data_IF_373718719010
#
_entry.id   IF_373718719010
#
_cell.length_a   1.000
_cell.length_b   1.000
_cell.length_c   1.000
_cell.angle_alpha   90.00
_cell.angle_beta   90.00
_cell.angle_gamma   90.00
#
_symmetry.space_group_name_H-M   'P 1'
#
loop_
_entity.id
_entity.type
_entity.pdbx_description
1 polymer ?
#
# COMPACT_ATOMS: atom_id res chain seq x y z
N UNK A 1 0.35 6.58 16.08
CA UNK A 1 -0.01 8.04 15.49
C UNK A 1 -1.85 7.72 14.78
N UNK A 2 -0.86 7.28 13.25
CA UNK A 2 -2.69 6.71 12.40
C UNK A 2 -3.58 6.27 13.34
N UNK A 3 -3.72 5.37 13.56
CA UNK A 3 -5.19 4.72 14.59
C UNK A 3 -5.24 5.74 15.38
N UNK A 4 -4.63 5.65 16.62
CA UNK A 4 -5.37 6.86 17.59
C UNK A 4 -6.04 8.32 16.82
N UNK A 5 -5.44 9.20 15.64
CA UNK A 5 -6.18 9.86 14.73
C UNK A 5 -7.62 9.50 14.36
N UNK A 6 -7.35 8.94 14.28
CA UNK A 6 -8.98 7.98 13.38
C UNK A 6 -9.71 7.73 14.18
N UNK A 7 -9.77 7.19 15.73
CA UNK A 7 -10.30 6.60 16.50
C UNK A 7 -11.05 7.80 16.96
N UNK A 8 -10.15 9.09 17.09
CA UNK A 8 -10.97 10.48 17.80
C UNK A 8 -11.34 11.43 16.55
N UNK A 9 -11.12 11.30 15.13
CA UNK A 9 -11.91 11.75 14.02
C UNK A 9 -13.35 10.69 14.08
N UNK A 10 -13.92 9.40 14.93
CA UNK A 10 -15.18 8.84 14.95
C UNK A 10 -16.26 9.89 15.98
N UNK A 11 -17.49 9.71 15.43
CA UNK A 11 -18.49 10.43 15.79
C UNK A 11 -18.19 10.56 17.99
N UNK A 12 -18.64 11.15 17.97
CA UNK A 12 -18.88 10.97 19.93
C UNK A 12 -19.74 9.73 20.48
N UNK A 13 -20.58 9.85 19.76
CA UNK A 13 -21.55 8.56 19.96
C UNK A 13 -20.74 7.27 19.93
N UNK A 14 -19.76 7.03 19.04
CA UNK A 14 -19.00 5.90 19.15
C UNK A 14 -17.90 5.43 20.11
N UNK A 15 -17.60 6.51 21.05
CA UNK A 15 -16.60 6.58 22.17
C UNK A 15 -17.63 7.12 23.40
N UNK A 16 -16.80 6.43 24.73
CA UNK A 16 -17.02 7.52 25.66
C UNK A 16 -15.88 8.60 25.89
N UNK A 17 -16.09 9.64 26.51
CA UNK A 17 -15.27 10.84 27.06
C UNK A 17 -13.95 10.47 27.75
N UNK A 18 -13.98 8.62 28.72
CA UNK A 18 -12.90 8.41 29.01
C UNK A 18 -11.50 7.69 27.84
N UNK A 19 -12.99 7.26 27.02
CA UNK A 19 -11.35 6.47 25.82
C UNK A 19 -10.88 7.85 25.19
N UNK A 20 -12.24 9.13 24.78
CA UNK A 20 -10.61 10.17 23.93
C UNK A 20 -10.13 10.75 24.70
N UNK A 21 -10.58 10.66 26.41
CA UNK A 21 -9.37 11.39 27.11
C UNK A 21 -8.29 10.50 27.13
N UNK A 22 -7.88 9.11 26.89
CA UNK A 22 -7.21 8.40 26.87
C UNK A 22 -6.16 8.32 25.75
N UNK A 23 -7.28 7.71 24.61
CA UNK A 23 -6.54 8.25 22.75
C UNK A 23 -5.55 9.94 22.99
N UNK A 24 -6.12 10.71 23.41
CA UNK A 24 -5.49 11.97 23.28
C UNK A 24 -4.51 12.15 23.58
N UNK A 25 -4.49 11.87 25.34
CA UNK A 25 -3.38 11.56 25.93
C UNK A 25 -1.93 10.71 25.46
N UNK A 26 -2.50 9.60 25.14
CA UNK A 26 -1.56 8.47 24.12
C UNK A 26 -1.10 9.19 23.13
N UNK A 27 -1.78 9.85 22.64
CA UNK A 27 -1.44 10.19 21.00
C UNK A 27 -0.49 11.30 21.50
N UNK A 28 -0.69 12.12 22.29
CA UNK A 28 0.35 13.08 23.26
C UNK A 28 1.75 12.42 23.30
N UNK A 29 2.09 11.55 23.72
CA UNK A 29 2.82 10.62 24.85
C UNK A 29 3.84 9.85 22.98
N UNK A 30 3.12 9.86 22.62
CA UNK A 30 3.34 8.83 21.39
C UNK A 30 5.05 9.61 20.83
N UNK A 31 6.33 8.99 20.69
CA UNK A 31 7.30 9.58 20.14
C UNK A 31 7.47 9.85 18.66
N UNK A 32 7.91 10.93 18.14
CA UNK A 32 8.42 10.67 16.95
C UNK A 32 8.56 9.39 15.80
N UNK A 33 8.52 9.58 14.73
CA UNK A 33 8.76 8.23 13.97
C UNK A 33 10.75 8.46 14.19
N UNK A 34 11.04 7.51 13.81
CA UNK A 34 12.52 7.60 14.09
C UNK A 34 12.89 8.35 12.49
N UNK A 35 14.04 8.95 12.31
CA UNK A 35 14.22 9.61 11.44
C UNK A 35 16.02 9.45 11.34
N UNK A 36 16.76 9.37 9.80
CA UNK A 36 17.89 9.92 9.78
C UNK A 36 18.01 10.40 8.68
N UNK A 37 19.23 11.45 8.68
CA UNK A 37 19.33 12.34 7.64
C UNK A 37 20.80 12.52 7.02
N UNK A 38 21.31 12.11 5.77
CA UNK A 38 22.54 12.08 5.08
C UNK A 38 22.68 13.35 3.94
N UNK A 39 23.43 14.05 3.65
CA UNK A 39 23.50 15.47 2.59
C UNK A 39 22.09 15.75 2.27
N UNK A 40 21.42 15.77 3.32
CA UNK A 40 19.91 16.58 3.03
C UNK A 40 19.26 15.87 2.69
N UNK A 41 19.46 14.47 2.51
CA UNK A 41 18.31 13.23 2.17
C UNK A 41 17.76 12.93 3.68
N UNK A 42 16.50 13.05 4.21
CA UNK A 42 15.91 12.09 5.02
C UNK A 42 15.08 11.47 4.76
N UNK A 43 14.78 10.01 5.80
CA UNK A 43 14.32 8.60 5.85
C UNK A 43 14.01 8.04 6.84
N UNK A 44 12.83 7.57 6.81
CA UNK A 44 12.15 6.58 8.19
C UNK A 44 13.72 5.43 8.22
N UNK A 45 13.54 5.44 9.93
CA UNK A 45 14.51 3.79 10.41
C UNK A 45 13.11 2.77 11.16
N UNK A 46 13.33 1.85 11.14
CA UNK A 46 12.35 1.15 11.58
C UNK A 46 12.70 1.06 12.77
N UNK A 47 13.69 1.43 13.70
CA UNK A 47 13.42 2.06 15.10
C UNK A 47 14.61 2.83 15.13
N UNK A 48 13.98 3.69 16.40
CA UNK A 48 15.46 4.38 17.26
C UNK A 48 16.94 3.53 16.96
N UNK A 49 16.70 2.51 17.71
CA UNK A 49 18.08 1.79 17.93
C UNK A 49 17.60 0.46 17.47
N UNK A 50 18.82 -0.22 16.99
CA UNK A 50 18.31 -1.98 16.81
C UNK A 50 19.92 -2.31 16.53
N UNK A 51 20.14 -3.58 16.97
CA UNK A 51 21.48 -3.91 16.84
C UNK A 51 21.96 -4.64 15.17
N UNK A 52 20.50 -5.51 14.92
CA UNK A 52 20.67 -6.09 13.80
C UNK A 52 19.00 -7.05 13.33
N UNK A 53 18.71 -6.62 11.88
CA UNK A 53 17.43 -6.72 11.52
C UNK A 53 17.18 -8.18 11.16
N UNK A 54 16.77 -8.68 12.24
CA UNK A 54 15.83 -10.82 12.39
C UNK A 54 15.45 -10.63 11.61
N UNK A 55 13.79 -9.48 11.14
CA UNK A 55 12.50 -9.78 10.44
C UNK A 55 13.06 -9.51 8.88
N UNK A 56 12.07 -10.34 7.96
CA UNK A 56 12.01 -9.99 6.65
C UNK A 56 11.13 -8.93 6.22
N UNK A 57 10.22 -8.00 7.02
CA UNK A 57 9.75 -6.90 6.93
C UNK A 57 10.99 -5.98 7.05
N UNK A 58 10.06 -4.75 6.74
CA UNK A 58 10.70 -3.41 6.16
C UNK A 58 9.53 -2.36 7.14
N UNK A 59 9.20 -2.44 8.50
CA UNK A 59 8.83 -1.64 9.46
C UNK A 59 8.47 -0.19 9.32
N UNK A 60 10.01 0.53 8.64
CA UNK A 60 9.89 1.57 8.23
C UNK A 60 8.92 1.98 6.84
N UNK A 61 8.27 1.38 6.37
CA UNK A 61 7.43 1.73 5.05
C UNK A 61 5.68 0.91 5.49
N UNK A 62 5.82 0.48 6.82
CA UNK A 62 4.46 0.98 7.23
C UNK A 62 3.52 1.88 7.39
N UNK A 63 4.40 2.72 7.77
CA UNK A 63 4.02 4.70 7.04
C UNK A 63 3.32 4.85 5.45
N UNK A 64 3.68 3.89 4.68
CA UNK A 64 3.37 3.46 3.33
C UNK A 64 1.82 2.94 3.46
N UNK A 65 2.25 1.74 3.62
CA UNK A 65 1.33 0.50 3.99
C UNK A 65 1.91 -0.15 5.46
N UNK A 66 0.31 -0.24 6.22
CA UNK A 66 -1.26 -0.27 5.83
C UNK A 66 -1.27 1.46 6.01
N UNK A 67 -0.25 2.17 6.56
CA UNK A 67 -0.76 3.49 7.40
C UNK A 67 -0.84 4.91 6.51
N UNK A 68 -0.76 5.06 5.15
CA UNK A 68 -0.60 6.02 4.08
C UNK A 68 -0.31 7.23 5.01
N UNK A 69 0.53 7.50 5.54
CA UNK A 69 1.03 8.44 5.94
C UNK A 69 1.67 9.46 5.09
N UNK A 70 2.64 8.55 4.07
CA UNK A 70 3.60 9.24 2.58
C UNK A 70 3.58 8.20 1.76
N UNK A 71 2.35 8.78 0.77
CA UNK A 71 2.07 8.37 -0.61
C UNK A 71 2.01 9.71 -1.53
N UNK A 72 1.96 8.94 -2.91
CA UNK A 72 1.62 9.99 -4.08
C UNK A 72 0.51 10.91 -3.40
N UNK A 73 1.00 12.00 -3.90
CA UNK A 73 0.06 13.08 -3.51
C UNK A 73 0.17 13.82 -2.21
N UNK A 74 0.86 13.18 -1.55
CA UNK A 74 1.34 13.95 0.10
C UNK A 74 2.65 14.42 -0.09
N UNK A 75 2.79 15.51 0.93
CA UNK A 75 3.71 15.64 1.14
C UNK A 75 4.76 15.40 1.84
N UNK A 76 6.06 15.19 1.48
CA UNK A 76 6.95 14.50 2.27
C UNK A 76 7.48 13.12 1.63
N UNK A 77 6.94 12.83 0.50
CA UNK A 77 6.80 11.45 -0.64
C UNK A 77 8.49 11.20 -0.96
N UNK A 78 9.31 12.29 -0.76
CA UNK A 78 10.74 12.12 -0.70
C UNK A 78 11.22 11.47 -0.07
N UNK A 79 11.08 11.96 1.88
CA UNK A 79 11.08 10.57 2.43
C UNK A 79 10.73 9.17 2.22
N UNK A 80 9.84 9.39 2.24
CA UNK A 80 9.19 7.30 1.71
C UNK A 80 10.24 6.81 0.70
N UNK A 81 10.02 7.63 -0.72
CA UNK A 81 11.00 7.01 -1.67
C UNK A 81 12.76 6.64 -0.92
N UNK A 82 12.88 7.66 -0.34
CA UNK A 82 14.67 7.78 0.24
C UNK A 82 14.24 6.17 1.01
N UNK A 83 13.46 5.97 1.62
CA UNK A 83 13.29 5.23 2.69
C UNK A 83 13.41 3.80 1.92
N UNK A 84 12.14 3.64 0.84
CA UNK A 84 12.24 2.90 -0.28
C UNK A 84 13.72 2.41 -0.68
N UNK A 85 14.20 3.17 -1.17
CA UNK A 85 16.00 2.68 -1.75
C UNK A 85 16.65 2.73 -0.54
N UNK A 86 16.83 2.60 0.79
CA UNK A 86 17.56 1.86 1.27
C UNK A 86 16.86 1.13 2.78
N UNK A 87 15.55 0.42 2.07
CA UNK A 87 15.12 -0.31 3.13
C UNK A 87 16.22 -2.32 3.11
N UNK A 88 16.40 -2.40 4.12
CA UNK A 88 16.99 -3.92 4.24
C UNK A 88 16.79 -4.84 3.21
N UNK A 89 15.46 -5.16 3.13
CA UNK A 89 14.56 -6.22 2.87
C UNK A 89 14.05 -6.11 1.02
N UNK A 90 14.61 -6.45 0.06
CA UNK A 90 14.58 -6.05 -0.99
C UNK A 90 13.84 -7.20 -1.73
N UNK A 91 12.69 -7.44 -1.48
CA UNK A 91 12.19 -8.95 -2.27
C UNK A 91 10.80 -8.59 -2.56
N UNK A 92 10.26 -9.38 -3.55
CA UNK A 92 9.12 -9.95 -3.67
C UNK A 92 8.49 -10.96 -3.66
N UNK A 93 7.22 -11.70 -3.88
CA UNK A 93 7.13 -13.27 -3.03
C UNK A 93 6.48 -13.01 -1.46
N UNK A 94 5.76 -14.62 -1.36
CA UNK A 94 4.94 -14.13 -0.32
C UNK A 94 3.76 -13.33 0.01
N UNK A 95 3.83 -13.23 0.96
CA UNK A 95 3.01 -11.93 2.31
C UNK A 95 3.77 -10.66 2.20
N UNK A 96 5.35 -10.36 1.69
CA UNK A 96 6.10 -9.13 1.38
C UNK A 96 5.18 -8.12 1.01
N UNK A 97 5.14 -7.14 1.57
CA UNK A 97 4.03 -5.72 0.87
C UNK A 97 4.95 -4.54 0.19
N UNK A 98 6.08 -5.28 -0.50
CA UNK A 98 6.95 -4.39 -1.43
C UNK A 98 5.71 -4.01 -2.69
N UNK A 99 5.07 -5.30 -3.23
CA UNK A 99 4.46 -4.68 -4.34
C UNK A 99 3.16 -3.53 -4.71
N UNK A 100 2.60 -3.44 -3.01
CA UNK A 100 1.84 -2.80 -2.74
C UNK A 100 2.65 -1.28 -2.34
N UNK A 101 3.79 -1.23 -1.38
CA UNK A 101 4.05 -0.22 -1.06
C UNK A 101 5.03 0.60 -2.34
N UNK A 102 5.37 0.38 -3.23
CA UNK A 102 5.54 0.14 -4.70
C UNK A 102 4.83 1.08 -5.56
N UNK A 103 3.45 0.31 -5.55
CA UNK A 103 2.11 1.06 -6.00
C UNK A 103 2.02 2.31 -5.48
N UNK A 104 2.35 2.47 -4.12
CA UNK A 104 1.44 3.54 -3.34
C UNK A 104 2.37 4.40 -3.40
N UNK A 105 4.00 4.69 -3.83
CA UNK A 105 5.05 5.31 -4.01
C UNK A 105 5.24 5.97 -5.47
N UNK A 106 3.86 5.74 -6.45
CA UNK A 106 4.04 6.27 -7.80
C UNK A 106 5.89 5.19 -8.43
N UNK A 107 6.08 4.28 -7.97
CA UNK A 107 7.14 2.72 -8.46
C UNK A 107 6.46 2.11 -9.63
N UNK A 108 5.81 3.04 -11.12
CA UNK A 108 5.42 1.99 -11.61
C UNK A 108 6.13 0.88 -11.90
N UNK A 109 7.21 1.12 -12.42
CA UNK A 109 8.32 -0.34 -12.80
C UNK A 109 8.60 -1.31 -11.96
N UNK A 110 9.02 -0.79 -10.45
CA UNK A 110 8.85 -2.07 -9.45
C UNK A 110 7.48 -2.89 -8.97
N UNK A 111 6.67 -1.91 -9.05
CA UNK A 111 5.06 -2.13 -8.69
C UNK A 111 4.71 -3.40 -10.07
N UNK A 112 4.89 -3.14 -11.07
CA UNK A 112 4.86 -4.22 -12.39
C UNK A 112 5.82 -5.30 -12.12
N UNK A 113 6.77 -4.83 -12.20
CA UNK A 113 7.76 -6.28 -11.80
C UNK A 113 7.71 -6.78 -10.83
N UNK A 114 7.37 -6.84 -9.61
CA UNK A 114 7.01 -7.14 -8.51
C UNK A 114 5.35 -7.67 -8.45
N UNK A 115 4.46 -7.33 -9.24
CA UNK A 115 3.08 -7.91 -9.69
C UNK A 115 3.06 -9.28 -10.40
N UNK A 116 4.03 -8.55 -11.33
CA UNK A 116 4.39 -10.05 -12.88
C UNK A 116 4.82 -11.26 -12.10
N UNK A 117 5.97 -10.88 -11.51
CA UNK A 117 6.42 -12.08 -10.55
C UNK A 117 5.94 -12.71 -9.44
N UNK A 118 5.18 -12.05 -8.78
CA UNK A 118 4.44 -12.96 -7.27
C UNK A 118 3.42 -13.65 -8.59
N UNK A 119 2.44 -13.36 -9.53
CA UNK A 119 1.38 -14.15 -10.87
C UNK A 119 2.22 -14.79 -11.40
N UNK A 120 3.86 -14.60 -11.76
CA UNK A 120 4.15 -15.87 -12.54
C UNK A 120 4.82 -16.95 -11.89
N UNK A 121 5.62 -17.27 -10.74
CA UNK A 121 5.69 -17.74 -9.87
C UNK A 121 5.68 -18.90 -8.92
N UNK A 122 5.71 -19.56 -8.98
CA UNK A 122 5.09 -21.30 -8.51
C UNK A 122 5.50 -22.11 -7.57
N UNK A 123 7.26 -21.20 -7.08
CA UNK A 123 7.78 -21.90 -6.31
C UNK A 123 7.08 -21.34 -4.47
N UNK A 124 7.11 -22.22 -3.83
CA UNK A 124 7.36 -21.77 -2.43
C UNK A 124 8.36 -21.42 -2.41
N UNK A 125 8.41 -20.50 -1.45
CA UNK A 125 9.38 -19.56 -0.89
C UNK A 125 10.72 -20.99 -0.22
N UNK A 126 11.62 -20.86 -1.19
CA UNK A 126 13.55 -22.08 -0.58
C UNK A 126 12.52 -23.23 -0.67
N UNK A 127 11.93 -23.79 -1.56
CA UNK A 127 11.45 -25.51 -1.91
C UNK A 127 11.48 -25.27 -3.52
N UNK A 128 11.34 -26.44 -4.08
CA UNK A 128 11.34 -26.88 -5.44
C UNK A 128 9.81 -26.56 -5.97
N UNK A 129 9.42 -26.29 -6.97
CA UNK A 129 8.79 -25.97 -7.85
C UNK A 129 7.54 -26.97 -7.73
N UNK A 130 6.47 -26.61 -6.75
CA UNK A 130 5.16 -27.71 -6.84
C UNK A 130 3.84 -27.32 -7.01
N UNK A 131 3.66 -27.96 -8.10
CA UNK A 131 2.17 -27.52 -8.77
C UNK A 131 1.18 -26.90 -7.59
N UNK A 132 0.14 -26.05 -7.50
CA UNK A 132 -0.54 -26.11 -6.66
C UNK A 132 -1.77 -26.86 -6.59
N UNK A 133 -1.99 -27.79 -5.38
CA UNK A 133 -3.16 -28.14 -5.24
C UNK A 133 -4.48 -27.69 -6.00
N UNK A 134 -4.45 -26.56 -5.39
CA UNK A 134 -6.00 -25.71 -5.72
C UNK A 134 -5.37 -24.49 -5.92
N UNK A 135 -5.68 -24.00 -7.28
CA UNK A 135 -4.78 -23.03 -8.65
C UNK A 135 -5.82 -21.37 -7.94
N UNK A 136 -7.51 -21.81 -7.70
CA UNK A 136 -8.17 -21.15 -7.37
C UNK A 136 -7.81 -20.43 -5.92
N UNK A 137 -6.92 -21.27 -4.71
CA UNK A 137 -7.13 -21.01 -3.56
C UNK A 137 -5.33 -20.56 -3.02
N UNK A 138 -4.93 -20.61 -4.15
CA UNK A 138 -3.38 -20.25 -3.74
C UNK A 138 -2.33 -19.31 -4.20
N UNK A 139 -2.06 -18.63 -3.97
CA UNK A 139 -1.72 -17.23 -4.31
C UNK A 139 -0.09 -17.67 -4.97
N UNK A 140 0.30 -17.14 -5.62
CA UNK A 140 1.87 -17.22 -6.02
C UNK A 140 2.68 -17.42 -5.11
N UNK A 141 3.89 -18.10 -5.19
CA UNK A 141 4.78 -17.80 -4.16
C UNK A 141 4.66 -17.99 -2.61
N UNK A 142 3.98 -19.44 -2.38
CA UNK A 142 3.27 -19.42 -1.17
C UNK A 142 3.94 -20.13 -0.67
N UNK A 143 3.76 -20.06 0.92
CA UNK A 143 4.82 -20.93 1.58
C UNK A 143 3.89 -21.47 2.67
N UNK A 144 2.85 -21.72 2.94
CA UNK A 144 1.85 -22.35 3.66
C UNK A 144 0.53 -22.56 2.63
N UNK A 145 -0.68 -23.89 3.31
CA UNK A 145 -1.60 -23.86 2.58
C UNK A 145 -2.81 -24.13 3.38
N UNK A 146 -3.94 -24.05 2.48
CA UNK A 146 -3.98 -22.80 1.66
C UNK A 146 -3.30 -21.18 2.20
N UNK A 147 -2.76 -20.96 1.25
CA UNK A 147 -2.20 -19.27 1.50
C UNK A 147 -3.04 -18.23 0.60
N UNK A 148 -3.80 -17.65 1.30
CA UNK A 148 -4.54 -16.44 0.62
C UNK A 148 -3.81 -14.89 0.56
N UNK A 149 -3.35 -14.86 1.65
CA UNK A 149 -2.41 -13.48 1.88
C UNK A 149 -1.35 -13.21 0.81
N UNK A 150 -0.64 -14.51 0.04
CA UNK A 150 -0.04 -14.10 -1.27
C UNK A 150 -0.70 -13.48 -2.77
N UNK A 151 -1.66 -14.35 -2.83
CA UNK A 151 -2.58 -13.71 -3.67
C UNK A 151 -3.44 -12.37 -3.37
N UNK A 152 -3.61 -12.01 -2.08
CA UNK A 152 -4.26 -10.72 -1.38
C UNK A 152 -3.10 -9.52 -1.75
N UNK A 153 -2.09 -9.76 -1.07
CA UNK A 153 -1.33 -9.38 -1.78
C UNK A 153 -0.99 -8.34 -2.85
N UNK A 154 -1.03 -9.28 -4.25
CA UNK A 154 -0.49 -9.14 -5.34
C UNK A 154 -2.09 -8.30 -5.77
N UNK A 155 -3.43 -8.79 -5.40
CA UNK A 155 -4.62 -8.08 -6.17
C UNK A 155 -4.87 -6.64 -5.56
N UNK A 156 -4.24 -6.51 -3.88
CA UNK A 156 -4.04 -5.19 -3.29
C UNK A 156 -3.29 -4.21 -4.18
N UNK A 157 -2.13 -4.88 -4.55
CA UNK A 157 -1.04 -4.02 -5.59
C UNK A 157 -1.59 -3.80 -6.70
N UNK A 158 -2.51 -4.42 -7.16
CA UNK A 158 -2.90 -4.22 -8.96
C UNK A 158 -3.98 -2.79 -9.04
N UNK A 159 -4.67 -3.32 -7.49
CA UNK A 159 -5.86 -2.14 -7.30
C UNK A 159 -5.15 -0.80 -6.78
N UNK A 160 -4.49 -0.87 -6.08
CA UNK A 160 -3.51 0.31 -5.71
C UNK A 160 -3.04 1.42 -7.16
N UNK A 161 -1.89 -0.03 -7.71
CA UNK A 161 -1.52 0.79 -9.01
C UNK A 161 -2.20 1.52 -9.95
N UNK A 162 -3.60 1.13 -10.09
CA UNK A 162 -5.13 1.40 -10.96
C UNK A 162 -5.62 2.75 -9.90
N UNK A 163 -5.97 3.07 -8.54
CA UNK A 163 -6.39 3.72 -7.78
C UNK A 163 -5.83 3.75 -6.61
N UNK A 164 -5.21 5.26 -6.25
CA UNK A 164 -5.40 4.99 -4.87
C UNK A 164 -5.98 6.23 -3.92
N UNK A 165 -7.18 6.15 -3.14
CA UNK A 165 -7.89 7.42 -2.35
C UNK A 165 -7.23 7.75 -0.87
N UNK A 166 -7.27 9.12 -1.02
CA UNK A 166 -6.50 9.81 0.25
C UNK A 166 -7.85 11.29 0.28
N UNK A 167 -8.58 10.48 1.62
CA UNK A 167 -9.62 11.41 2.22
C UNK A 167 -10.64 11.93 1.39
N UNK A 168 -10.51 12.91 0.46
CA UNK A 168 -11.61 12.88 -1.25
C UNK A 168 -10.86 12.89 -1.78
N UNK A 169 -9.49 12.42 -2.34
CA UNK A 169 -9.01 12.69 -3.15
C UNK A 169 -9.01 10.96 -3.79
N UNK A 170 -9.30 11.13 -5.18
CA UNK A 170 -9.35 9.90 -5.72
C UNK A 170 -8.52 9.76 -6.92
N UNK A 171 -7.25 9.53 -7.19
CA UNK A 171 -6.10 9.54 -7.72
C UNK A 171 -6.32 8.00 -8.53
N UNK A 172 -6.15 8.26 -9.76
CA UNK A 172 -6.34 7.51 -11.04
C UNK A 172 -4.62 7.13 -11.39
N UNK A 173 -4.33 5.77 -11.87
CA UNK A 173 -3.31 5.16 -12.16
C UNK A 173 -2.12 5.76 -11.76
N UNK A 174 -1.80 5.74 -10.10
CA UNK A 174 -0.47 6.22 -9.70
C UNK A 174 0.37 5.48 -9.74
N UNK A 175 0.56 4.63 -10.14
CA UNK A 175 1.37 3.51 -10.61
C UNK A 175 1.33 2.33 -12.10
N UNK A 176 0.36 2.80 -12.79
CA UNK A 176 -0.36 2.14 -14.05
C UNK A 176 0.84 2.44 -15.01
N UNK A 177 1.42 0.63 -15.93
CA UNK A 177 2.21 0.61 -16.71
C UNK A 177 1.72 1.47 -18.08
N UNK A 178 2.22 2.41 -18.80
CA UNK A 178 2.05 2.76 -20.02
C UNK A 178 1.05 1.26 -20.97
N UNK A 179 2.05 0.40 -21.19
CA UNK A 179 1.67 -0.70 -21.91
C UNK A 179 0.43 -1.73 -21.44
N UNK A 180 -0.10 -1.55 -20.34
CA UNK A 180 -1.17 -2.05 -19.86
C UNK A 180 -2.65 -1.66 -20.17
N UNK A 181 -3.63 -2.25 -20.69
CA UNK A 181 -4.78 -2.15 -20.97
C UNK A 181 -5.75 -2.41 -19.95
N UNK A 182 -6.59 -1.82 -19.73
CA UNK A 182 -7.56 -2.83 -18.26
C UNK A 182 -9.04 -2.12 -18.43
N UNK A 183 -9.85 -2.76 -17.94
CA UNK A 183 -11.42 -2.36 -17.92
C UNK A 183 -11.80 -2.72 -16.64
N UNK A 184 -12.12 -1.71 -15.33
CA UNK A 184 -12.50 -1.83 -13.73
C UNK A 184 -13.33 -1.20 -13.69
N UNK A 185 -13.56 -1.95 -12.18
CA UNK A 185 -14.94 -1.32 -11.79
C UNK A 185 -14.58 -1.29 -9.52
N UNK A 186 -13.93 -0.37 -9.34
CA UNK A 186 -13.25 -0.21 -8.08
C UNK A 186 -14.12 0.98 -6.76
N UNK A 187 -13.73 0.32 -5.54
CA UNK A 187 -14.80 0.84 -5.12
C UNK A 187 -13.83 2.09 -4.60
N UNK A 188 -14.64 2.98 -4.06
CA UNK A 188 -13.53 4.42 -3.36
C UNK A 188 -14.32 4.74 -1.61
N UNK A 189 -13.81 5.39 -0.95
CA UNK A 189 -14.38 5.55 0.04
C UNK A 189 -15.90 6.58 -0.35
N UNK A 190 -16.93 6.65 0.77
CA UNK A 190 -17.87 7.94 0.48
C UNK A 190 -18.96 7.20 -0.27
N UNK A 191 -18.87 5.64 -0.34
CA UNK A 191 -20.18 4.79 -1.46
C UNK A 191 -19.89 5.20 -2.69
N UNK A 192 -18.71 5.37 -2.97
CA UNK A 192 -18.25 5.95 -4.27
C UNK A 192 -17.77 4.92 -5.62
N UNK A 193 -18.31 4.52 -6.64
CA UNK A 193 -17.95 3.59 -7.20
C UNK A 193 -17.32 4.57 -8.95
N UNK A 194 -16.08 3.85 -9.01
CA UNK A 194 -15.39 4.15 -10.11
C UNK A 194 -15.33 3.38 -10.90
N UNK A 195 -15.45 3.21 -12.54
CA UNK A 195 -15.63 2.45 -13.39
C UNK A 195 -14.77 3.19 -14.81
N UNK A 196 -13.75 2.23 -14.98
CA UNK A 196 -12.76 3.37 -15.90
C UNK A 196 -12.25 1.84 -17.08
N UNK A 197 -11.73 2.64 -18.34
CA UNK A 197 -10.97 1.61 -19.08
C UNK A 197 -9.69 2.53 -19.83
N UNK A 198 -8.36 1.80 -19.60
CA UNK A 198 -7.31 2.46 -19.83
C UNK A 198 -7.40 1.65 -21.50
N UNK A 199 -6.71 2.23 -22.59
CA UNK A 199 -6.02 1.70 -23.31
C UNK A 199 -4.81 2.83 -23.96
N UNK A 200 -3.69 1.60 -24.38
CA UNK A 200 -2.38 2.49 -24.71
C UNK A 200 -1.76 3.88 -23.72
N UNK A 201 -2.36 3.25 -22.60
CA UNK A 201 -1.61 4.23 -21.65
C UNK A 201 -2.29 5.35 -20.88
N UNK A 202 -3.77 5.40 -21.74
CA UNK A 202 -4.59 6.98 -21.40
C UNK A 202 -6.25 6.25 -21.11
N UNK A 203 -6.28 6.53 -20.17
CA UNK A 203 -7.88 6.72 -19.80
C UNK A 203 -9.04 6.82 -20.60
N UNK A 204 -9.49 6.26 -21.49
CA UNK A 204 -10.20 5.91 -22.57
C UNK A 204 -11.45 6.44 -22.03
N UNK A 205 -12.28 5.87 -21.00
CA UNK A 205 -13.26 5.82 -20.22
C UNK A 205 -13.34 5.98 -18.23
N UNK A 206 -14.02 6.87 -18.11
CA UNK A 206 -14.45 6.78 -16.48
C UNK A 206 -16.01 7.46 -16.41
N UNK A 207 -16.47 6.60 -15.66
CA UNK A 207 -17.90 6.83 -14.69
C UNK A 207 -17.69 7.21 -13.22
N UNK A 208 -17.88 7.99 -12.77
CA UNK A 208 -18.14 7.71 -11.17
C UNK A 208 -19.28 8.24 -10.74
N UNK A 209 -19.86 7.23 -9.39
CA UNK A 209 -21.17 6.79 -8.91
C UNK A 209 -21.30 7.42 -7.42
N UNK A 210 -21.44 8.42 -6.69
CA UNK A 210 -22.17 9.03 -7.63
C UNK A 210 -21.51 10.21 -8.29
N UNK A 211 -22.26 10.75 -9.32
CA UNK A 211 -21.38 11.85 -10.39
C UNK A 211 -21.14 13.10 -9.56
N UNK A 212 -21.52 13.55 -8.41
CA UNK A 212 -20.84 14.38 -7.33
C UNK A 212 -19.35 14.77 -6.86
N UNK A 213 -18.99 13.03 -7.28
CA UNK A 213 -17.87 12.61 -6.38
C UNK A 213 -16.60 12.82 -7.74
N UNK A 214 -17.13 12.85 -9.27
CA UNK A 214 -16.30 12.96 -10.28
C UNK A 214 -15.59 13.69 -9.95
N UNK A 215 -15.52 15.03 -9.22
CA UNK A 215 -14.53 16.08 -8.74
C UNK A 215 -13.55 16.14 -7.84
N UNK A 216 -13.48 14.75 -7.53
CA UNK A 216 -12.17 14.69 -6.32
C UNK A 216 -11.55 13.24 -7.55
N UNK A 217 -11.80 13.38 -8.10
CA UNK A 217 -10.65 12.38 -9.49
C UNK A 217 -9.61 12.95 -9.94
N UNK A 218 -7.97 13.08 -9.65
CA UNK A 218 -6.73 13.45 -9.31
C UNK A 218 -6.03 12.42 -10.30
#
# INVERSE_FOLDING_TARGET
RTVLTRLLELPESLSTPEQRAKWTRFLAELPETPMAEEKGKKWMLPARTFSEKKNSENPELYAVFPYRAYTVGKPDLDVALETWRRRLVKRTGGWSQDPIQAAMLGLTQEAKDYVVTNATDRSPIGKPVVEPRFPAFWGPNFDWTPDQDHGAVTLIALQRMLMLCDGDAIRLLPAWPQGWDVSFKLHAPYQTIVEGRVENGKLTDLKVTPETRRKDVV
#
